data_IF_959745666089
#
_entry.id   IF_959745666089
#
_cell.length_a   1.000
_cell.length_b   1.000
_cell.length_c   1.000
_cell.angle_alpha   90.00
_cell.angle_beta   90.00
_cell.angle_gamma   90.00
#
_symmetry.space_group_name_H-M   'P 1'
#
loop_
_entity.id
_entity.type
_entity.pdbx_description
1 polymer ?
#
# COMPACT_ATOMS: atom_id res chain seq x y z
N UNK A 1 -0.90 -8.65 -22.75
CA UNK A 1 -2.14 -7.56 -22.39
C UNK A 1 -2.00 -7.64 -20.39
N UNK A 2 -0.98 -6.46 -19.80
CA UNK A 2 -1.18 -7.06 -18.66
C UNK A 2 -2.46 -6.85 -17.62
N UNK A 3 -3.11 -7.11 -16.84
CA UNK A 3 -4.13 -7.57 -16.06
C UNK A 3 -4.57 -6.62 -15.59
N UNK A 4 -3.48 -5.47 -14.98
CA UNK A 4 -3.55 -4.18 -13.69
C UNK A 4 -3.53 -3.16 -14.96
N UNK A 5 -4.78 -3.13 -15.25
CA UNK A 5 -5.35 -1.22 -15.69
C UNK A 5 -5.48 -0.74 -15.20
N UNK A 6 -4.84 0.85 -15.94
CA UNK A 6 -4.69 1.82 -14.68
C UNK A 6 -5.89 2.56 -14.55
N UNK A 7 -7.04 2.20 -14.58
CA UNK A 7 -8.50 2.25 -14.13
C UNK A 7 -8.53 1.18 -12.75
N UNK A 8 -8.03 -0.17 -12.94
CA UNK A 8 -8.18 -0.79 -11.77
C UNK A 8 -7.14 -0.07 -10.76
N UNK A 9 -6.20 -0.05 -11.33
CA UNK A 9 -5.55 0.66 -10.25
C UNK A 9 -5.93 1.84 -9.28
N UNK A 10 -6.55 2.70 -9.79
CA UNK A 10 -6.66 3.98 -9.48
C UNK A 10 -8.02 3.35 -8.77
N UNK A 11 -9.08 2.42 -9.20
CA UNK A 11 -9.94 1.74 -7.90
C UNK A 11 -9.36 1.57 -7.14
N UNK A 12 -8.30 0.63 -6.77
CA UNK A 12 -7.83 -0.09 -5.99
C UNK A 12 -7.39 1.04 -4.62
N UNK A 13 -6.38 2.12 -5.29
CA UNK A 13 -5.96 3.03 -4.45
C UNK A 13 -7.16 3.56 -3.91
N UNK A 14 -8.23 4.05 -4.58
CA UNK A 14 -9.18 5.00 -4.13
C UNK A 14 -10.04 4.52 -2.93
N UNK A 15 -10.23 2.67 -3.12
CA UNK A 15 -10.66 2.24 -1.70
C UNK A 15 -9.79 2.16 -0.67
N UNK A 16 -8.83 1.98 -0.82
CA UNK A 16 -7.53 1.65 0.07
C UNK A 16 -7.75 2.91 0.95
N UNK A 17 -7.85 4.18 0.14
CA UNK A 17 -7.30 5.52 0.90
C UNK A 17 -8.99 5.87 1.49
N UNK A 18 -9.61 5.37 0.89
CA UNK A 18 -11.14 6.05 1.64
C UNK A 18 -11.74 5.09 2.87
N UNK A 19 -10.81 3.52 2.75
CA UNK A 19 -11.42 2.34 3.76
C UNK A 19 -10.44 2.21 4.78
N UNK A 20 -9.03 2.04 4.09
CA UNK A 20 -8.05 1.58 4.69
C UNK A 20 -7.04 2.38 5.10
N UNK A 21 -7.11 3.71 5.19
CA UNK A 21 -5.96 4.22 5.19
C UNK A 21 -5.19 4.41 6.44
N UNK A 22 -5.46 4.04 7.76
CA UNK A 22 -5.16 4.14 8.90
C UNK A 22 -4.26 2.45 8.98
N UNK A 23 -4.70 1.41 8.01
CA UNK A 23 -3.80 0.14 7.65
C UNK A 23 -2.97 0.52 6.96
N UNK A 24 -3.16 1.51 6.04
CA UNK A 24 -2.06 1.72 5.11
C UNK A 24 -0.84 2.78 5.92
N UNK A 25 -1.48 3.17 7.14
CA UNK A 25 -0.18 3.95 7.73
C UNK A 25 0.36 2.99 8.81
N UNK A 26 -0.29 1.93 9.18
CA UNK A 26 0.56 1.28 10.48
C UNK A 26 1.55 0.41 9.29
N UNK A 27 1.59 -0.11 7.98
CA UNK A 27 2.31 -0.94 6.64
C UNK A 27 2.97 0.52 6.56
N UNK A 28 3.08 1.50 6.70
CA UNK A 28 4.03 2.70 5.97
C UNK A 28 5.09 3.13 7.59
N UNK A 29 4.72 3.01 8.50
CA UNK A 29 5.14 2.60 9.73
C UNK A 29 5.84 1.78 10.37
N UNK A 30 6.05 0.58 10.30
CA UNK A 30 6.21 -0.61 10.12
C UNK A 30 7.87 -1.36 9.07
N UNK A 31 6.68 -1.45 8.34
CA UNK A 31 7.22 -1.98 6.97
C UNK A 31 8.22 -0.93 6.15
N UNK A 32 7.22 -0.18 6.04
CA UNK A 32 7.95 0.90 5.39
C UNK A 32 9.54 1.87 6.24
N UNK A 33 9.26 1.79 7.12
CA UNK A 33 10.48 2.04 8.23
C UNK A 33 9.86 3.96 8.72
N UNK A 34 8.94 4.37 8.55
CA UNK A 34 8.80 5.58 8.54
C UNK A 34 7.57 5.93 9.70
N UNK A 35 8.10 5.16 10.90
CA UNK A 35 7.52 5.43 12.37
C UNK A 35 6.63 6.65 12.38
N UNK A 36 7.80 7.52 11.74
CA UNK A 36 6.92 8.98 12.33
C UNK A 36 6.01 9.60 11.46
N UNK A 37 5.38 8.63 10.73
CA UNK A 37 4.18 9.27 9.00
C UNK A 37 3.33 9.84 9.73
N UNK A 38 2.80 10.65 9.39
CA UNK A 38 1.25 11.51 10.32
C UNK A 38 0.39 10.90 9.49
N UNK A 39 0.21 10.96 7.86
CA UNK A 39 -0.65 10.59 6.92
C UNK A 39 -0.11 9.71 6.31
N UNK A 40 -0.85 8.82 5.09
CA UNK A 40 -0.58 8.01 3.83
C UNK A 40 -1.57 8.29 2.65
N UNK A 41 -0.90 8.09 1.69
CA UNK A 41 -2.35 7.84 0.37
C UNK A 41 -1.46 6.89 -0.30
N UNK A 42 -2.20 6.33 -0.74
CA UNK A 42 -2.43 4.90 -1.88
C UNK A 42 -1.82 5.83 -3.12
N UNK A 43 -0.75 5.98 -3.60
CA UNK A 43 -0.75 6.10 -5.08
C UNK A 43 -0.31 5.22 -6.42
N UNK A 44 0.13 4.03 -6.35
CA UNK A 44 -0.14 3.10 -7.23
C UNK A 44 0.52 1.30 -6.62
N UNK A 45 -0.41 0.53 -7.08
CA UNK A 45 0.10 -0.41 -6.81
C UNK A 45 0.21 -1.11 -8.37
N UNK A 46 1.36 -2.28 -8.40
CA UNK A 46 2.25 -3.42 -9.07
C UNK A 46 1.31 -4.45 -8.82
N UNK A 47 2.06 -5.73 -9.60
CA UNK A 47 2.30 -6.72 -9.51
C UNK A 47 3.05 -7.58 -8.45
N UNK A 48 4.07 -6.73 -7.98
CA UNK A 48 5.02 -7.08 -6.94
C UNK A 48 5.20 -5.79 -5.74
N UNK A 49 4.58 -4.75 -5.49
CA UNK A 49 5.01 -3.79 -4.73
C UNK A 49 3.25 -3.19 -4.47
N UNK A 50 3.06 -2.38 -3.47
CA UNK A 50 2.40 -1.23 -3.47
C UNK A 50 3.29 -0.04 -2.96
N UNK A 51 2.70 0.88 -3.68
CA UNK A 51 3.55 2.36 -3.75
C UNK A 51 2.59 3.86 -2.68
N UNK A 52 3.30 4.14 -1.80
CA UNK A 52 2.37 5.63 -0.71
C UNK A 52 3.07 6.28 -0.70
N UNK A 53 2.55 7.32 -0.63
CA UNK A 53 2.88 8.55 -0.31
C UNK A 53 2.69 8.83 1.33
N UNK A 54 3.77 9.32 2.19
CA UNK A 54 3.51 9.29 3.39
C UNK A 54 3.97 10.92 3.83
N UNK A 55 3.38 11.14 4.72
CA UNK A 55 3.40 12.70 4.96
C UNK A 55 4.13 12.75 6.50
N UNK A 56 5.70 12.91 6.27
CA UNK A 56 6.73 12.81 7.32
C UNK A 56 7.02 14.61 8.09
N UNK A 57 6.31 15.26 8.84
CA UNK A 57 6.66 16.50 9.23
C UNK A 57 6.22 17.35 8.16
N UNK A 58 5.11 17.30 7.34
CA UNK A 58 4.90 18.04 6.45
C UNK A 58 5.57 17.98 5.14
N UNK A 59 6.44 17.26 5.04
CA UNK A 59 7.27 16.79 3.64
C UNK A 59 6.67 14.92 3.09
N UNK A 60 6.14 14.67 2.35
CA UNK A 60 5.89 14.04 1.67
C UNK A 60 7.51 12.92 0.94
N UNK A 61 6.91 11.82 1.38
CA UNK A 61 8.13 10.78 1.26
C UNK A 61 7.60 9.14 0.71
N UNK A 62 7.79 8.85 -0.57
CA UNK A 62 7.47 7.94 -1.36
C UNK A 62 7.80 6.69 -0.31
N UNK A 63 6.92 5.68 -0.15
CA UNK A 63 7.18 4.41 0.51
C UNK A 63 6.97 3.47 -0.51
N UNK A 64 7.49 2.39 -0.84
CA UNK A 64 7.24 1.40 -2.23
C UNK A 64 7.59 -0.34 -0.88
N UNK A 65 6.15 -0.66 -0.87
CA UNK A 65 6.29 -2.36 -0.18
C UNK A 65 6.42 -3.36 -0.64
N UNK A 66 7.31 -4.54 -0.61
CA UNK A 66 7.05 -4.95 -1.65
C UNK A 66 6.28 -6.39 -1.11
N UNK A 67 5.60 -7.19 -1.69
CA UNK A 67 4.54 -8.11 -1.60
C UNK A 67 5.46 -9.73 -1.31
N UNK A 68 5.42 -10.00 -0.66
CA UNK A 68 5.41 -11.55 -0.39
C UNK A 68 6.04 -12.01 -1.57
N UNK A 69 4.66 -12.18 -2.57
CA UNK A 69 4.81 -13.22 -3.76
C UNK A 69 3.90 -12.44 -5.08
N UNK A 70 4.56 -12.10 -5.81
CA UNK A 70 3.81 -11.62 -7.11
C UNK A 70 2.24 -11.86 -7.08
N UNK A 71 0.97 -10.90 -7.26
CA UNK A 71 -0.21 -11.12 -7.70
C UNK A 71 -0.28 -10.91 -8.78
N UNK A 72 -0.63 -12.33 -9.31
CA UNK A 72 -1.78 -12.04 -10.73
C UNK A 72 -2.83 -11.96 -11.51
N UNK A 73 -3.60 -11.54 -10.29
CA UNK A 73 -4.77 -11.11 -10.44
C UNK A 73 -5.28 -9.94 -9.11
N UNK A 74 -6.42 -9.04 -9.55
CA UNK A 74 -7.39 -7.63 -8.28
C UNK A 74 -7.01 -8.96 -7.28
N UNK A 75 -7.54 -10.37 -7.16
CA UNK A 75 -7.89 -11.10 -5.45
C UNK A 75 -6.16 -11.40 -5.23
N UNK A 76 -5.53 -11.60 -6.00
CA UNK A 76 -3.70 -11.81 -5.51
C UNK A 76 -3.55 -10.53 -5.01
N UNK A 77 -3.41 -9.17 -5.23
CA UNK A 77 -3.41 -7.71 -5.10
C UNK A 77 -3.89 -7.49 -3.78
N UNK A 78 -5.38 -8.26 -3.35
CA UNK A 78 -6.15 -7.59 -2.15
C UNK A 78 -5.54 -8.86 -1.22
N UNK A 79 -5.16 -9.95 -1.76
CA UNK A 79 -4.18 -10.99 -0.73
C UNK A 79 -3.08 -10.29 -0.35
N UNK A 80 -2.11 -9.79 -1.40
CA UNK A 80 -1.26 -9.48 -0.87
C UNK A 80 -0.71 -8.13 0.23
N UNK A 81 -1.57 -7.36 0.09
CA UNK A 81 -1.99 -5.92 1.10
C UNK A 81 -2.46 -6.93 2.21
N UNK A 82 -3.24 -7.64 2.12
CA UNK A 82 -3.81 -8.20 3.71
C UNK A 82 -3.14 -8.60 4.19
N UNK A 83 -2.27 -9.53 3.99
CA UNK A 83 -0.67 -10.15 4.40
C UNK A 83 0.27 -8.86 4.81
N UNK A 84 0.25 -8.01 4.06
CA UNK A 84 1.28 -6.64 4.70
C UNK A 84 0.59 -6.02 5.67
N UNK A 85 -0.18 -5.96 6.24
CA UNK A 85 -1.68 -5.08 7.18
C UNK A 85 -1.30 -6.24 8.20
N UNK A 86 -1.10 -7.83 7.92
CA UNK A 86 -1.12 -8.61 9.28
C UNK A 86 0.26 -8.59 9.49
N UNK A 87 1.20 -7.89 8.84
CA UNK A 87 2.49 -8.48 9.76
C UNK A 87 2.60 -7.06 9.98
N UNK A 88 2.16 -5.56 9.62
CA UNK A 88 2.76 -4.36 10.57
C UNK A 88 1.56 -4.57 11.49
N UNK A 89 0.76 -5.38 11.81
CA UNK A 89 -0.11 -5.50 13.45
C UNK A 89 0.08 -6.28 14.09
N UNK A 90 1.15 -7.40 13.59
CA UNK A 90 1.72 -8.39 14.52
C UNK A 90 3.16 -7.34 15.04
N UNK A 91 4.42 -6.74 14.12
CA UNK A 91 5.15 -6.39 14.67
C UNK A 91 5.80 -5.44 16.15
#
# INVERSE_FOLDING_TARGET
>A
MTWLTPELVQGVCGHMNTDHAEGALAIVRTLGGLSQANSVTTVSVDERSITFQADVAGGLTEVVVPFAEPATDRQGVRRAVVELSARAQGA
#
